data_IF_039207627751
#
_entry.id   IF_039207627751
#
_cell.length_a   1.000
_cell.length_b   1.000
_cell.length_c   1.000
_cell.angle_alpha   90.00
_cell.angle_beta   90.00
_cell.angle_gamma   90.00
#
_symmetry.space_group_name_H-M   'P 1'
#
loop_
_entity.id
_entity.type
_entity.pdbx_description
1 polymer ?
#
# COMPACT_ATOMS: atom_id res chain seq x y z
N UNK A 1 0.52 0.61 -13.55
CA UNK A 1 0.49 0.26 -14.75
C UNK A 1 -1.19 -0.70 -14.78
N UNK A 2 -1.92 -0.92 -15.55
CA UNK A 2 -3.62 -0.70 -15.57
C UNK A 2 -3.78 -1.95 -14.88
N UNK A 3 -3.64 -2.08 -13.73
CA UNK A 3 -4.35 -3.00 -12.57
C UNK A 3 -5.65 -3.32 -12.85
N UNK A 4 -6.35 -4.47 -11.86
CA UNK A 4 -7.08 -4.71 -11.59
C UNK A 4 -7.75 -5.74 -10.69
N UNK A 5 -8.19 -5.25 -9.39
CA UNK A 5 -8.64 -6.02 -8.14
C UNK A 5 -10.00 -6.58 -8.10
N UNK A 6 -10.35 -7.94 -7.40
CA UNK A 6 -11.34 -8.39 -7.10
C UNK A 6 -11.20 -8.81 -5.34
N UNK A 7 -12.61 -8.38 -5.14
CA UNK A 7 -12.73 -8.48 -3.50
C UNK A 7 -13.98 -8.72 -3.51
N UNK A 8 -13.98 -10.39 -2.39
CA UNK A 8 -15.20 -11.24 -2.22
C UNK A 8 -15.67 -11.36 -0.61
N UNK A 9 -16.21 -10.49 0.43
CA UNK A 9 -16.65 -11.12 1.78
C UNK A 9 -16.96 -12.26 1.94
N UNK A 10 -16.62 -13.25 2.93
CA UNK A 10 -16.74 -14.57 3.16
C UNK A 10 -18.44 -14.83 3.10
N UNK A 11 -19.60 -13.98 3.32
CA UNK A 11 -21.15 -14.24 3.29
C UNK A 11 -20.99 -13.95 1.77
N UNK A 12 -20.32 -13.57 0.93
CA UNK A 12 -20.53 -13.17 -0.30
C UNK A 12 -19.83 -14.64 -1.57
N UNK A 13 -19.10 -14.79 -0.92
CA UNK A 13 -18.85 -16.55 -1.66
C UNK A 13 -19.72 -17.31 -1.16
N UNK A 14 -19.28 -18.72 -1.71
CA UNK A 14 -20.11 -19.59 -1.95
C UNK A 14 -19.94 -20.17 -0.94
N UNK A 15 -18.67 -20.33 -0.57
CA UNK A 15 -17.88 -21.50 0.57
C UNK A 15 -17.30 -21.04 2.03
N UNK A 16 -17.68 -19.68 2.40
CA UNK A 16 -17.43 -19.27 3.22
C UNK A 16 -15.95 -18.54 3.15
N UNK A 17 -15.57 -18.25 2.57
CA UNK A 17 -13.82 -17.58 2.19
C UNK A 17 -13.72 -16.69 1.94
N UNK A 18 -12.77 -15.86 2.32
CA UNK A 18 -12.61 -14.24 1.62
C UNK A 18 -11.71 -14.72 1.19
N UNK A 19 -12.09 -13.78 -0.56
CA UNK A 19 -11.29 -13.93 -1.59
C UNK A 19 -10.57 -12.62 -1.99
N UNK A 20 -9.56 -12.62 -2.30
CA UNK A 20 -8.95 -11.10 -3.05
C UNK A 20 -7.99 -11.97 -4.48
N UNK A 21 -8.52 -11.23 -5.25
CA UNK A 21 -7.16 -11.27 -6.41
C UNK A 21 -7.29 -10.07 -7.06
N UNK A 22 -5.91 -10.21 -8.20
CA UNK A 22 -5.92 -9.18 -8.83
C UNK A 22 -4.90 -9.56 -9.78
N UNK A 23 -5.34 -8.70 -11.33
CA UNK A 23 -4.34 -9.00 -12.42
C UNK A 23 -3.21 -8.12 -12.47
N UNK A 24 -1.65 -8.09 -12.19
CA UNK A 24 -0.57 -7.90 -12.34
C UNK A 24 -0.40 -7.79 -14.10
N UNK A 25 -0.41 -6.10 -14.19
CA UNK A 25 -0.19 -6.32 -15.50
C UNK A 25 1.08 -4.73 -15.83
N UNK A 26 1.35 -5.55 -17.43
CA UNK A 26 2.38 -4.91 -17.56
C UNK A 26 2.59 -3.67 -18.42
N UNK A 27 3.23 -2.79 -19.25
CA UNK A 27 2.98 -2.00 -19.95
C UNK A 27 3.09 -2.42 -21.08
N UNK A 28 2.17 -1.91 -22.38
CA UNK A 28 2.46 -2.57 -23.59
C UNK A 28 3.66 -2.36 -24.13
N UNK A 29 4.19 -3.70 -24.73
CA UNK A 29 5.85 -4.16 -25.08
C UNK A 29 6.58 -4.53 -23.87
N UNK A 30 6.27 -4.32 -22.65
CA UNK A 30 7.12 -4.71 -21.89
C UNK A 30 6.84 -6.31 -21.20
N UNK A 31 7.40 -7.08 -20.62
CA UNK A 31 7.34 -8.23 -20.18
C UNK A 31 8.08 -8.75 -18.53
N UNK A 32 7.53 -8.80 -17.96
CA UNK A 32 8.07 -9.01 -16.80
C UNK A 32 7.85 -10.66 -16.06
N UNK A 33 8.75 -11.14 -16.37
CA UNK A 33 8.65 -12.71 -15.79
C UNK A 33 8.39 -12.82 -14.72
N UNK A 34 7.30 -13.37 -14.17
CA UNK A 34 7.12 -13.69 -12.71
C UNK A 34 7.70 -14.99 -12.19
N UNK A 35 8.20 -15.55 -10.60
CA UNK A 35 8.66 -16.58 -10.18
C UNK A 35 7.46 -16.18 -8.99
N UNK A 36 6.90 -18.08 -8.49
CA UNK A 36 6.06 -18.12 -7.36
C UNK A 36 7.17 -18.38 -6.26
N UNK A 37 7.57 -17.63 -5.32
CA UNK A 37 8.44 -18.07 -4.35
C UNK A 37 7.80 -18.32 -2.51
N UNK A 38 8.66 -19.28 -1.79
CA UNK A 38 8.02 -19.06 -0.20
C UNK A 38 9.58 -18.52 0.15
N UNK A 39 8.99 -17.10 1.05
CA UNK A 39 10.67 -16.42 1.79
C UNK A 39 10.56 -17.43 3.24
N UNK A 40 11.66 -17.55 3.49
CA UNK A 40 11.63 -18.33 4.74
C UNK A 40 12.20 -16.93 5.66
N UNK A 41 12.11 -17.07 7.08
CA UNK A 41 12.47 -15.74 7.54
C UNK A 41 13.90 -15.56 7.67
N UNK A 42 14.61 -16.84 7.47
CA UNK A 42 16.33 -16.40 7.30
C UNK A 42 16.34 -15.87 6.43
N UNK A 43 15.64 -15.40 4.88
CA UNK A 43 16.11 -14.86 3.86
C UNK A 43 15.13 -13.83 3.91
N UNK A 44 14.38 -13.50 4.67
CA UNK A 44 13.96 -11.91 5.09
C UNK A 44 15.12 -10.91 5.24
N UNK A 45 15.14 -9.84 4.65
CA UNK A 45 15.83 -8.61 5.22
C UNK A 45 15.63 -8.12 6.18
N UNK A 46 16.52 -7.67 7.33
CA UNK A 46 16.77 -7.35 8.62
C UNK A 46 16.78 -5.63 7.91
N UNK A 47 17.93 -5.43 7.24
CA UNK A 47 18.36 -4.35 6.44
C UNK A 47 17.60 -4.31 4.96
N UNK A 48 16.55 -3.18 4.72
CA UNK A 48 16.09 -3.17 3.77
C UNK A 48 16.46 -2.04 3.12
N UNK A 49 16.87 -2.44 1.44
CA UNK A 49 16.80 -1.21 0.81
C UNK A 49 16.09 -1.10 -0.65
N UNK A 50 15.06 -0.12 -0.80
CA UNK A 50 14.36 -0.28 -1.99
C UNK A 50 15.71 0.43 -3.48
N UNK A 51 15.07 -0.22 -4.46
CA UNK A 51 16.04 -0.01 -5.85
C UNK A 51 15.72 1.27 -6.49
N UNK A 52 13.95 1.31 -6.73
CA UNK A 52 13.38 2.89 -7.05
C UNK A 52 13.66 4.24 -6.66
N UNK A 53 13.51 3.89 -5.26
CA UNK A 53 13.14 4.83 -4.10
C UNK A 53 14.75 5.07 -3.63
N UNK A 54 15.36 4.06 -3.46
CA UNK A 54 16.53 3.98 -2.71
C UNK A 54 16.39 4.25 -0.84
N UNK A 55 15.37 4.29 -0.97
CA UNK A 55 15.51 3.97 1.06
C UNK A 55 15.47 2.96 1.52
N UNK A 56 16.14 3.30 2.83
CA UNK A 56 16.48 2.30 3.52
C UNK A 56 15.82 2.12 4.72
N UNK A 57 15.34 1.00 5.40
CA UNK A 57 14.43 0.43 6.40
C UNK A 57 15.21 -0.55 7.62
N UNK A 58 15.39 -0.52 8.78
CA UNK A 58 15.24 -1.42 9.44
C UNK A 58 13.59 -2.43 9.87
N UNK A 59 13.97 -3.46 9.44
CA UNK A 59 12.74 -4.42 9.52
C UNK A 59 12.98 -5.36 10.68
N UNK A 60 11.77 -5.29 11.76
CA UNK A 60 11.83 -6.23 12.86
C UNK A 60 12.60 -7.54 12.57
N UNK A 61 12.85 -7.90 13.63
CA UNK A 61 14.01 -9.09 13.46
C UNK A 61 13.26 -10.64 13.52
N UNK A 62 11.64 -10.60 13.35
CA UNK A 62 10.92 -11.70 13.82
C UNK A 62 9.97 -11.69 12.81
N UNK A 63 10.54 -11.62 11.55
CA UNK A 63 9.32 -12.25 10.20
C UNK A 63 9.00 -13.77 10.21
N UNK A 64 7.79 -13.88 10.13
CA UNK A 64 7.09 -15.36 9.52
C UNK A 64 7.37 -15.41 8.25
N UNK A 65 7.10 -16.61 7.58
CA UNK A 65 7.27 -17.05 6.50
C UNK A 65 5.85 -16.72 5.77
N UNK A 66 5.96 -15.84 4.65
CA UNK A 66 4.81 -16.36 3.42
C UNK A 66 5.76 -16.53 2.08
N UNK A 67 4.23 -16.70 1.21
CA UNK A 67 4.30 -16.61 -0.54
C UNK A 67 5.12 -15.43 -0.81
N UNK A 68 5.68 -15.53 -1.84
CA UNK A 68 5.14 -14.28 -2.50
C UNK A 68 5.40 -14.12 -4.79
N UNK A 69 5.18 -13.40 -5.19
CA UNK A 69 5.27 -13.29 -6.56
C UNK A 69 5.94 -12.18 -7.27
N UNK A 70 7.87 -12.60 -6.90
CA UNK A 70 8.48 -11.49 -7.38
C UNK A 70 8.46 -11.36 -8.84
N UNK A 71 9.15 -10.56 -9.63
CA UNK A 71 10.14 -10.35 -10.70
C UNK A 71 11.11 -10.97 -10.58
N UNK A 72 11.52 -11.98 -11.71
CA UNK A 72 12.24 -12.73 -11.56
C UNK A 72 13.62 -11.98 -12.35
N UNK A 73 13.66 -10.88 -12.65
CA UNK A 73 14.40 -9.90 -12.94
C UNK A 73 14.71 -8.75 -11.92
N UNK A 74 15.56 -8.68 -11.53
CA UNK A 74 15.29 -7.87 -10.02
C UNK A 74 15.93 -6.42 -10.45
N UNK A 75 16.03 -6.11 -11.38
CA UNK A 75 16.44 -4.84 -12.12
C UNK A 75 15.50 -3.36 -11.43
N UNK A 76 14.62 -3.55 -10.74
CA UNK A 76 13.92 -2.48 -10.59
C UNK A 76 13.23 -2.99 -8.81
N UNK A 77 13.79 -3.62 -8.56
CA UNK A 77 13.68 -3.95 -7.05
C UNK A 77 12.56 -5.88 -7.09
N UNK A 78 12.13 -5.93 -6.03
CA UNK A 78 11.45 -6.62 -5.40
C UNK A 78 10.19 -7.38 -6.08
N UNK A 79 9.45 -6.60 -5.99
CA UNK A 79 7.95 -6.58 -6.83
C UNK A 79 7.26 -7.26 -6.54
N UNK A 80 7.08 -7.97 -4.96
CA UNK A 80 6.87 -8.83 -4.64
C UNK A 80 4.90 -9.29 -4.81
N UNK A 81 4.15 -8.56 -5.12
CA UNK A 81 2.95 -8.51 -5.78
C UNK A 81 2.09 -9.13 -4.64
N UNK A 82 1.54 -10.07 -4.52
CA UNK A 82 0.76 -10.50 -3.74
C UNK A 82 1.48 -12.09 -3.00
N UNK A 83 0.58 -12.14 -2.14
CA UNK A 83 1.42 -13.27 -0.96
C UNK A 83 0.38 -13.58 0.16
N UNK A 84 1.06 -14.57 0.81
CA UNK A 84 0.29 -15.10 2.30
C UNK A 84 1.23 -15.56 3.35
N UNK A 85 1.22 -15.22 4.40
CA UNK A 85 1.88 -15.44 5.71
C UNK A 85 1.42 -16.62 6.17
N UNK A 86 2.22 -17.10 7.13
CA UNK A 86 1.84 -18.40 8.06
C UNK A 86 1.10 -18.01 9.19
N UNK A 87 0.90 -17.24 9.23
CA UNK A 87 -0.60 -16.73 10.25
C UNK A 87 -1.95 -16.66 9.06
N UNK A 88 -1.66 -16.98 7.92
CA UNK A 88 -3.13 -17.21 7.27
C UNK A 88 -3.52 -15.26 6.76
N UNK A 89 -2.38 -14.76 6.63
CA UNK A 89 -2.96 -13.53 6.08
C UNK A 89 -2.58 -13.51 4.72
N UNK A 90 -3.55 -12.97 3.99
CA UNK A 90 -2.96 -12.48 2.50
C UNK A 90 -2.94 -10.89 2.25
N UNK A 91 -2.16 -10.67 1.42
CA UNK A 91 -2.12 -9.28 0.91
C UNK A 91 -1.99 -9.16 -0.56
N UNK A 92 -2.05 -8.50 -1.85
CA UNK A 92 -2.21 -7.96 -2.55
C UNK A 92 -1.80 -6.01 -2.78
N UNK A 93 -0.39 -6.00 -3.36
CA UNK A 93 0.24 -4.68 -3.58
C UNK A 93 0.76 -4.87 -4.91
N UNK A 94 0.53 -3.93 -5.99
CA UNK A 94 -0.99 -3.12 -5.68
C UNK A 94 -1.91 -2.83 -7.00
N UNK A 95 -3.25 -1.94 -6.68
CA UNK A 95 -3.58 -1.56 -7.38
C UNK A 95 -3.15 0.07 -7.68
N UNK A 96 -2.95 0.94 -8.61
CA UNK A 96 -2.50 2.09 -8.64
C UNK A 96 -3.42 2.87 -9.09
N UNK A 97 -3.69 3.68 -8.22
CA UNK A 97 -5.00 4.43 -8.19
C UNK A 97 -4.69 6.06 -8.90
N UNK A 98 -5.58 6.83 -8.70
CA UNK A 98 -5.84 8.03 -8.89
C UNK A 98 -5.80 9.42 -7.92
N UNK A 99 -4.93 10.38 -7.93
CA UNK A 99 -5.25 11.68 -7.03
C UNK A 99 -5.75 12.65 -7.62
N UNK A 100 -5.64 14.07 -6.95
CA UNK A 100 -5.88 15.18 -7.38
C UNK A 100 -4.82 16.09 -6.76
N UNK A 101 -4.89 17.49 -7.46
CA UNK A 101 -3.39 18.43 -7.51
C UNK A 101 -3.75 19.07 -6.16
N UNK A 102 -4.83 19.30 -5.73
CA UNK A 102 -5.46 19.69 -4.17
C UNK A 102 -4.42 19.12 -3.19
N UNK A 103 -5.02 18.01 -3.33
CA UNK A 103 -3.98 16.39 -2.29
C UNK A 103 -2.80 16.87 -2.50
N UNK A 104 -2.31 16.73 -3.51
CA UNK A 104 -0.95 16.82 -3.71
C UNK A 104 -0.12 18.08 -3.11
N UNK A 105 -1.12 19.49 -3.64
CA UNK A 105 -0.48 20.81 -3.01
C UNK A 105 -0.20 21.00 -1.66
N UNK A 106 -1.24 19.95 -1.01
CA UNK A 106 -1.33 20.08 0.61
C UNK A 106 -0.42 18.77 1.11
N UNK A 107 -0.11 17.97 0.30
CA UNK A 107 1.01 16.85 0.59
C UNK A 107 1.78 15.69 -0.74
N UNK A 108 2.47 16.58 -1.28
CA UNK A 108 3.17 16.12 -2.57
C UNK A 108 3.58 14.77 -1.86
N UNK A 109 3.80 13.87 -3.02
CA UNK A 109 4.62 12.72 -3.32
C UNK A 109 6.03 13.14 -2.76
N UNK A 110 6.17 11.73 -2.17
CA UNK A 110 7.80 11.70 -1.27
C UNK A 110 9.19 11.40 -2.68
N UNK A 111 8.91 11.86 -3.75
CA UNK A 111 9.73 11.48 -4.93
C UNK A 111 10.98 11.31 -4.47
N UNK A 112 11.94 10.63 -5.35
CA UNK A 112 13.52 10.48 -5.18
C UNK A 112 14.34 11.82 -6.25
N UNK A 113 15.36 12.67 -5.15
CA UNK A 113 15.82 13.45 -5.70
C UNK A 113 17.13 13.38 -6.01
N UNK A 114 17.71 13.32 -7.58
CA UNK A 114 18.94 12.57 -8.07
C UNK A 114 19.92 13.63 -7.10
N UNK A 115 21.30 13.10 -6.90
CA UNK A 115 22.51 14.50 -6.74
C UNK A 115 22.57 14.95 -7.93
N UNK A 116 23.02 16.53 -7.24
CA UNK A 116 23.22 17.21 -8.33
C UNK A 116 25.31 17.29 -8.70
N UNK A 117 25.88 17.64 -9.45
CA UNK A 117 27.52 17.95 -9.71
C UNK A 117 27.44 16.50 -9.14
N UNK A 118 29.12 16.41 -8.94
CA UNK A 118 30.08 15.31 -8.32
C UNK A 118 30.55 15.72 -6.88
N UNK A 119 30.69 14.26 -6.38
CA UNK A 119 31.01 14.56 -4.91
C UNK A 119 32.25 14.73 -4.80
N UNK A 120 32.52 15.81 -4.23
CA UNK A 120 33.86 16.30 -3.74
C UNK A 120 34.21 17.80 -4.97
N UNK A 121 33.31 18.10 -5.64
CA UNK A 121 33.31 19.68 -6.51
C UNK A 121 32.11 20.65 -5.71
N UNK A 122 32.76 21.67 -6.11
CA UNK A 122 32.11 23.10 -5.59
C UNK A 122 30.51 22.72 -6.28
N UNK A 123 29.69 23.07 -5.33
CA UNK A 123 27.87 22.90 -5.75
C UNK A 123 27.59 21.26 -6.01
N UNK A 124 27.87 20.24 -5.37
CA UNK A 124 27.41 18.96 -5.01
C UNK A 124 26.63 19.02 -3.93
N UNK A 125 25.35 18.46 -4.58
CA UNK A 125 24.17 17.97 -4.14
C UNK A 125 24.26 16.87 -3.25
N UNK A 126 23.67 16.09 -2.38
CA UNK A 126 23.63 14.97 -2.22
C UNK A 126 22.17 14.41 -2.62
N UNK A 127 21.58 13.14 -3.36
CA UNK A 127 20.18 12.37 -3.24
C UNK A 127 20.16 12.23 -1.64
N UNK A 128 18.74 12.84 -1.91
CA UNK A 128 17.53 12.31 -1.21
C UNK A 128 16.93 11.22 -1.60
N UNK A 129 16.46 10.55 -0.64
CA UNK A 129 15.94 9.04 -1.38
C UNK A 129 14.59 9.21 -1.21
N UNK A 130 13.41 8.50 -1.86
CA UNK A 130 12.35 8.35 -1.95
C UNK A 130 11.57 7.98 -1.05
N UNK A 131 9.80 7.69 -0.89
CA UNK A 131 9.43 6.93 0.11
C UNK A 131 8.99 5.82 -0.45
N UNK A 132 8.34 4.59 0.61
CA UNK A 132 7.71 3.50 0.08
C UNK A 132 7.11 3.50 -1.51
N UNK A 133 7.40 2.73 -2.40
CA UNK A 133 6.54 2.24 -3.67
C UNK A 133 6.10 0.49 -3.82
N UNK A 134 5.60 0.30 -4.82
CA UNK A 134 4.62 -0.90 -5.05
C UNK A 134 6.19 -1.53 -5.07
N UNK A 135 7.08 -1.67 -5.65
CA UNK A 135 8.51 -2.39 -4.95
C UNK A 135 8.79 -3.19 -3.98
N UNK A 136 8.03 -2.55 -2.76
CA UNK A 136 8.62 -2.74 -1.38
C UNK A 136 7.25 -3.59 -0.71
N UNK A 137 6.23 -3.07 -0.63
CA UNK A 137 5.07 -2.90 -0.03
C UNK A 137 4.54 -4.78 0.52
N UNK A 138 4.82 -5.51 -0.23
CA UNK A 138 4.90 -6.98 0.34
C UNK A 138 6.30 -7.14 0.97
N UNK A 139 6.91 -6.91 1.17
CA UNK A 139 8.40 -7.62 1.59
C UNK A 139 8.26 -6.44 2.95
N UNK A 140 7.75 -5.05 2.97
CA UNK A 140 8.00 -4.81 4.64
C UNK A 140 6.94 -4.87 5.18
N UNK A 141 5.51 -5.30 4.90
CA UNK A 141 4.38 -5.25 5.74
C UNK A 141 4.32 -6.69 5.91
N UNK A 142 3.92 -7.73 4.71
CA UNK A 142 3.26 -9.25 4.76
C UNK A 142 3.92 -9.73 6.06
N UNK A 143 5.50 -9.70 6.41
CA UNK A 143 5.97 -10.63 7.65
C UNK A 143 5.77 -10.56 8.63
N UNK A 144 5.25 -9.40 9.10
CA UNK A 144 5.12 -9.18 10.25
C UNK A 144 3.70 -8.28 11.03
N UNK A 145 2.54 -9.19 9.89
CA UNK A 145 1.19 -8.79 10.52
C UNK A 145 0.49 -10.41 10.84
N UNK A 146 -0.39 -10.83 11.58
CA UNK A 146 -1.15 -11.52 11.80
C UNK A 146 -2.68 -11.90 11.29
N UNK A 147 -3.04 -10.25 11.37
CA UNK A 147 -4.50 -9.81 10.63
C UNK A 147 -4.19 -8.87 9.49
N UNK A 148 -5.41 -9.26 8.83
CA UNK A 148 -5.62 -8.12 7.57
C UNK A 148 -5.86 -7.08 7.97
N UNK A 149 -6.35 -6.50 9.17
CA UNK A 149 -6.54 -5.39 9.66
C UNK A 149 -5.16 -4.84 10.71
N UNK A 150 -4.40 -5.47 11.11
CA UNK A 150 -2.83 -5.42 11.39
C UNK A 150 -1.89 -5.10 10.05
N UNK A 151 -2.25 -5.54 9.17
CA UNK A 151 -1.75 -5.43 7.49
C UNK A 151 -2.19 -3.91 6.91
N UNK A 152 -2.85 -3.14 7.13
CA UNK A 152 -3.46 -2.24 7.09
C UNK A 152 -3.16 -0.87 8.08
N UNK A 153 -2.86 -1.27 9.01
CA UNK A 153 -2.47 -0.63 10.19
C UNK A 153 -0.89 -0.44 10.09
N UNK A 154 0.07 -1.47 9.89
CA UNK A 154 1.32 -1.51 9.53
C UNK A 154 1.58 -0.70 8.45
N UNK A 155 1.05 -0.89 7.32
CA UNK A 155 1.29 -0.08 6.06
C UNK A 155 1.01 1.21 6.55
N UNK A 156 -0.55 1.76 7.23
CA UNK A 156 -0.53 3.02 7.34
C UNK A 156 0.77 3.94 8.25
N UNK A 157 1.01 3.16 9.03
CA UNK A 157 2.32 3.76 10.12
C UNK A 157 3.46 3.91 9.05
N UNK A 158 4.01 3.20 8.21
CA UNK A 158 4.95 2.84 7.20
C UNK A 158 4.87 4.00 5.74
N UNK A 159 3.45 4.26 5.70
CA UNK A 159 3.06 5.49 4.84
C UNK A 159 3.68 6.79 5.70
N UNK A 160 2.91 7.21 7.15
CA UNK A 160 2.97 8.04 7.77
C UNK A 160 4.83 8.42 8.09
N UNK A 161 5.62 7.13 8.24
CA UNK A 161 6.58 7.33 8.63
C UNK A 161 8.09 8.06 7.10
N UNK A 162 7.50 7.20 6.47
CA UNK A 162 8.50 7.43 4.66
C UNK A 162 7.33 7.69 3.68
N UNK A 163 6.45 8.35 3.84
CA UNK A 163 5.86 8.74 3.01
C UNK A 163 5.95 7.39 1.54
N UNK A 164 5.04 7.64 0.57
CA UNK A 164 5.28 7.24 -0.93
C UNK A 164 5.35 8.17 -2.04
N UNK A 165 5.82 7.52 -3.00
CA UNK A 165 6.11 8.57 -3.78
C UNK A 165 5.02 7.66 -5.34
N UNK A 166 3.80 6.94 -5.12
CA UNK A 166 3.04 6.52 -5.70
C UNK A 166 1.51 6.31 -5.02
N UNK A 167 0.63 7.09 -6.09
CA UNK A 167 -0.92 6.35 -5.52
C UNK A 167 -1.31 5.01 -5.36
N UNK A 168 -1.06 4.37 -4.51
CA UNK A 168 -1.97 2.55 -4.59
C UNK A 168 -2.69 2.40 -3.65
N UNK A 169 -3.44 1.59 -4.08
CA UNK A 169 -4.18 0.75 -3.18
C UNK A 169 -3.96 -1.23 -3.00
N UNK A 170 -4.25 -0.99 -1.66
CA UNK A 170 -3.44 -2.33 -1.14
C UNK A 170 -4.78 -3.37 -0.83
N UNK A 171 -4.91 -4.51 -0.61
CA UNK A 171 -5.46 -5.47 -0.24
C UNK A 171 -4.94 -6.25 1.20
N UNK A 172 -5.87 -6.06 2.27
CA UNK A 172 -5.51 -7.22 3.20
C UNK A 172 -6.53 -8.14 3.37
N UNK A 173 -6.75 -9.47 3.65
CA UNK A 173 -7.30 -10.92 3.54
C UNK A 173 -7.03 -11.55 4.74
N UNK A 174 -7.81 -11.84 5.91
CA UNK A 174 -7.31 -12.92 6.50
C UNK A 174 -8.90 -13.72 6.60
N UNK A 175 -8.73 -14.76 7.47
CA UNK A 175 -9.84 -15.54 7.36
C UNK A 175 -11.14 -15.00 8.16
N UNK A 176 -11.31 -13.80 8.45
CA UNK A 176 -12.88 -13.03 8.71
C UNK A 176 -12.67 -11.14 8.09
N UNK A 177 -11.98 -11.15 7.66
CA UNK A 177 -11.63 -9.77 7.44
C UNK A 177 -11.41 -9.46 5.70
N UNK A 178 -11.15 -8.65 5.10
CA UNK A 178 -11.16 -8.16 3.94
C UNK A 178 -10.62 -6.75 4.16
N UNK A 179 -9.56 -5.77 4.31
CA UNK A 179 -9.60 -4.54 4.14
C UNK A 179 -8.97 -4.08 3.12
N UNK A 180 -9.43 -2.81 2.62
CA UNK A 180 -9.15 -2.32 1.39
C UNK A 180 -8.32 -0.55 1.83
N UNK A 181 -7.20 -0.57 1.48
CA UNK A 181 -6.39 0.92 2.03
C UNK A 181 -6.18 1.51 0.14
N UNK A 182 -6.34 2.76 0.64
CA UNK A 182 -5.92 3.71 -0.34
C UNK A 182 -4.80 4.55 -0.29
N UNK A 183 -3.94 5.21 -0.31
CA UNK A 183 -2.76 5.96 0.07
C UNK A 183 -3.41 7.19 -1.01
N UNK A 184 -3.04 8.56 0.35
CA UNK A 184 -3.75 9.78 -0.13
C UNK A 184 -2.68 11.02 -0.06
N UNK A 185 -2.32 11.55 -1.32
CA UNK A 185 -1.14 11.91 -1.37
C UNK A 185 0.28 11.53 -1.03
N UNK A 186 1.34 12.20 -0.39
CA UNK A 186 2.39 11.87 0.04
C UNK A 186 2.69 10.73 1.30
N UNK A 187 1.75 11.05 2.32
CA UNK A 187 1.62 10.23 3.67
C UNK A 187 0.43 9.77 3.92
N UNK A 188 -0.69 10.28 3.39
CA UNK A 188 -2.31 10.22 4.53
C UNK A 188 -2.25 8.68 3.42
N UNK A 189 -3.25 8.17 4.49
CA UNK A 189 -4.11 7.29 4.07
C UNK A 189 -5.26 6.75 4.39
N UNK A 190 -6.39 6.47 3.65
CA UNK A 190 -7.85 5.87 4.33
C UNK A 190 -7.83 4.24 3.84
N UNK A 191 -8.50 3.75 4.74
CA UNK A 191 -8.64 2.28 4.61
C UNK A 191 -10.56 1.96 5.06
N UNK A 192 -10.74 0.57 4.14
CA UNK A 192 -12.41 0.43 4.48
C UNK A 192 -12.27 -1.04 4.38
N UNK A 193 -13.53 -1.84 5.10
CA UNK A 193 -13.70 -2.86 5.85
C UNK A 193 -14.54 -3.43 4.38
N UNK A 194 -14.37 -4.30 3.43
CA UNK A 194 -14.97 -5.13 2.29
C UNK A 194 -16.27 -5.66 3.45
N UNK A 195 -17.51 -5.10 3.67
CA UNK A 195 -18.90 -6.05 4.43
C UNK A 195 -18.78 -7.41 3.58
N UNK A 196 -19.37 -8.20 4.94
CA UNK A 196 -19.15 -9.75 4.44
C UNK A 196 -19.64 -10.08 3.20
N UNK A 197 -21.32 -9.42 2.89
CA UNK A 197 -22.07 -9.99 2.03
C UNK A 197 -21.93 -9.09 0.65
N UNK A 198 -20.57 -8.17 0.66
CA UNK A 198 -20.35 -8.23 -0.19
C UNK A 198 -19.23 -8.15 -1.04
N UNK A 199 -18.98 -7.74 -2.63
CA UNK A 199 -17.70 -7.63 -3.32
C UNK A 199 -17.88 -6.56 -4.33
N UNK A 200 -16.54 -6.14 -4.39
CA UNK A 200 -15.84 -5.01 -4.58
C UNK A 200 -14.57 -5.19 -6.13
N UNK A 201 -14.82 -4.55 -6.62
CA UNK A 201 -14.00 -4.67 -8.54
C UNK A 201 -13.83 -3.30 -8.24
N UNK A 202 -12.36 -3.31 -8.02
CA UNK A 202 -11.59 -1.91 -8.47
C UNK A 202 -10.64 -2.04 -9.41
N UNK A 203 -11.08 -0.97 -10.43
CA UNK A 203 -10.02 -0.44 -11.69
C UNK A 203 -8.83 0.91 -10.57
N UNK A 204 -7.87 0.60 -11.67
CA UNK A 204 -6.68 1.87 -11.82
C UNK A 204 -7.35 3.15 -11.35
N UNK A 205 -8.68 3.59 -10.04
CA UNK A 205 -9.35 4.52 -9.64
C UNK A 205 -9.34 4.70 -7.99
N UNK A 206 -8.98 5.74 -7.48
CA UNK A 206 -9.40 6.08 -6.28
C UNK A 206 -11.04 5.47 -6.33
N UNK A 207 -11.58 4.58 -4.77
CA UNK A 207 -12.48 3.93 -4.78
C UNK A 207 -13.47 3.77 -4.02
N UNK A 208 -12.85 4.26 -2.54
CA UNK A 208 -13.69 4.47 -1.36
C UNK A 208 -14.28 5.75 -1.90
N UNK A 209 -15.94 5.33 -1.80
CA UNK A 209 -16.51 6.59 -1.71
C UNK A 209 -17.27 7.37 -0.92
N UNK A 210 -17.83 6.71 0.14
CA UNK A 210 -18.16 6.72 1.50
C UNK A 210 -16.96 6.73 2.84
N UNK A 211 -16.92 7.23 3.45
CA UNK A 211 -16.20 7.14 5.00
C UNK A 211 -16.54 7.82 5.91
N UNK A 212 -17.23 7.26 6.94
CA UNK A 212 -17.04 7.74 8.14
C UNK A 212 -15.97 7.30 8.66
N UNK A 213 -15.25 9.24 9.22
CA UNK A 213 -14.66 10.04 9.92
C UNK A 213 -14.79 9.54 11.00
N UNK A 214 -15.86 9.71 12.07
CA UNK A 214 -16.50 8.89 13.37
C UNK A 214 -15.81 7.51 13.65
N UNK A 215 -16.23 6.49 12.79
CA UNK A 215 -15.85 5.18 12.90
C UNK A 215 -14.21 5.04 12.80
N UNK A 216 -13.54 6.08 12.03
CA UNK A 216 -12.41 5.70 11.66
C UNK A 216 -11.32 6.39 12.74
N UNK A 217 -12.01 7.56 13.63
CA UNK A 217 -11.09 8.16 14.52
C UNK A 217 -11.43 7.32 15.86
N UNK A 218 -12.86 6.73 15.64
CA UNK A 218 -13.22 5.80 17.34
C UNK A 218 -13.29 4.54 17.20
N UNK A 219 -13.97 4.07 17.38
CA UNK A 219 -14.10 2.55 17.17
C UNK A 219 -13.47 1.18 16.40
N UNK A 220 -13.21 2.36 14.88
CA UNK A 220 -12.62 1.53 13.82
C UNK A 220 -13.10 0.35 13.24
N UNK A 221 -14.32 0.08 13.22
CA UNK A 221 -15.02 -1.13 12.86
C UNK A 221 -15.10 -1.62 11.75
N UNK A 222 -14.91 -0.63 10.82
CA UNK A 222 -15.32 -0.60 9.63
C UNK A 222 -14.55 0.52 8.48
N UNK A 223 -14.11 1.56 9.33
CA UNK A 223 -12.74 2.27 8.65
C UNK A 223 -11.50 2.74 9.45
N UNK A 224 -10.73 2.65 8.59
CA UNK A 224 -9.07 3.06 9.57
C UNK A 224 -8.59 4.53 8.50
N UNK A 225 -7.79 5.34 9.23
CA UNK A 225 -6.96 6.65 8.22
C UNK A 225 -6.07 6.94 9.20
N UNK A 226 -5.12 7.61 8.65
CA UNK A 226 -4.09 8.88 9.18
C UNK A 226 -5.11 9.82 10.37
N UNK A 227 -4.21 9.99 11.57
CA UNK A 227 -5.03 9.95 12.59
C UNK A 227 -5.41 11.69 12.74
N UNK A 228 -4.90 12.85 11.41
CA UNK A 228 -4.97 13.98 11.46
C UNK A 228 -5.78 13.73 10.20
N UNK A 229 -6.22 13.29 9.35
CA UNK A 229 -6.89 12.97 8.13
C UNK A 229 -7.81 14.31 8.07
N UNK A 230 -9.22 14.42 9.25
CA UNK A 230 -9.88 15.15 9.70
C UNK A 230 -9.40 16.61 9.12
N UNK A 231 -8.32 16.85 10.25
CA UNK A 231 -7.65 17.97 10.38
C UNK A 231 -7.21 18.82 9.25
N UNK A 232 -6.54 17.66 8.47
CA UNK A 232 -5.83 18.06 7.09
C UNK A 232 -7.19 18.16 6.04
N UNK A 233 -8.19 17.44 5.67
CA UNK A 233 -9.13 18.11 4.92
C UNK A 233 -9.48 19.25 5.19
N UNK A 234 -9.81 19.58 6.12
CA UNK A 234 -10.12 20.66 6.83
C UNK A 234 -9.37 22.29 6.40
N UNK A 235 -7.76 22.27 6.79
CA UNK A 235 -7.03 23.24 6.98
C UNK A 235 -6.22 23.67 5.07
N UNK A 236 -6.76 22.49 4.48
CA UNK A 236 -6.17 22.43 3.08
C UNK A 236 -8.09 22.80 2.18
N UNK A 237 -8.80 23.21 2.85
CA UNK A 237 -10.26 23.06 2.09
C UNK A 237 -10.63 21.70 0.87
N UNK A 238 -10.11 20.29 1.54
CA UNK A 238 -10.18 19.25 0.57
C UNK A 238 -11.61 18.89 0.64
N UNK A 239 -12.51 19.13 1.29
CA UNK A 239 -14.08 18.59 1.41
C UNK A 239 -14.64 19.57 0.06
N UNK A 240 -15.37 18.83 -0.65
CA UNK A 240 -15.77 19.42 -1.83
C UNK A 240 -17.11 19.14 -2.03
N UNK A 241 -18.34 18.57 -0.94
CA UNK A 241 -19.58 18.08 -0.82
C UNK A 241 -20.51 19.46 -1.04
N UNK A 242 -21.07 19.09 -1.60
CA UNK A 242 -22.10 20.34 -1.64
C UNK A 242 -22.78 20.49 -0.62
N UNK A 243 -23.27 19.43 0.13
CA UNK A 243 -24.15 19.39 0.98
C UNK A 243 -23.63 19.42 2.36
N UNK A 244 -22.34 20.00 2.62
CA UNK A 244 -22.39 20.99 4.13
C UNK A 244 -21.92 19.64 5.30
N UNK A 245 -22.18 17.90 5.29
CA UNK A 245 -21.51 17.67 6.17
C UNK A 245 -20.43 17.25 6.31
N UNK A 246 -19.75 16.80 7.93
CA UNK A 246 -18.81 17.07 8.11
C UNK A 246 -17.50 15.80 8.36
#
# INVERSE_FOLDING_TARGET
MPCTTLLVGKNASYDGSTIMARNEDTPNGMFNVKKFVVVQPADQPRHYKSVCSHIELELPDDPIRYTCVPDSVRQDGVWGEAGINAANVAMTATETITTNARVLGADPYVALQPAKGKPGEPGYVPEVPGGIGEEDLVTIVLPYVKTAREGALRLGSLLEKYGTYEPNAIGFCDGDEIWWLETVGGHHWIAKRVPDDCYVTMPNQLGIDEFDLIDAEGDRKNYMCSSDLRQFIKDNHLNTNIDGDQ
#
